data_IF_231674117990
#
_entry.id   IF_231674117990
#
_cell.length_a   1.000
_cell.length_b   1.000
_cell.length_c   1.000
_cell.angle_alpha   90.00
_cell.angle_beta   90.00
_cell.angle_gamma   90.00
#
_symmetry.space_group_name_H-M   'P 1'
#
loop_
_entity.id
_entity.type
_entity.pdbx_description
1 polymer ?
#
# COMPACT_ATOMS: atom_id res chain seq x y z
N UNK A 1 11.02 -27.67 -63.62
CA UNK A 1 10.94 -28.29 -62.49
C UNK A 1 12.16 -28.70 -61.39
N UNK A 2 13.22 -27.45 -62.35
CA UNK A 2 14.69 -27.83 -62.10
C UNK A 2 15.44 -26.45 -61.16
N UNK A 3 14.88 -25.60 -60.92
CA UNK A 3 15.17 -24.09 -60.73
C UNK A 3 15.04 -23.70 -59.26
N UNK A 4 14.14 -23.87 -58.36
CA UNK A 4 13.57 -23.93 -57.08
C UNK A 4 14.01 -24.85 -55.80
N UNK A 5 15.22 -25.23 -56.20
CA UNK A 5 15.99 -26.56 -54.95
C UNK A 5 17.16 -25.51 -54.70
N UNK A 6 17.93 -24.66 -55.03
CA UNK A 6 18.88 -24.40 -54.97
C UNK A 6 19.55 -22.59 -53.97
N UNK A 7 18.06 -22.37 -53.85
CA UNK A 7 17.94 -21.04 -52.93
C UNK A 7 17.85 -21.60 -51.31
N UNK A 8 17.49 -22.91 -50.90
CA UNK A 8 17.09 -23.56 -49.75
C UNK A 8 18.75 -24.03 -49.25
N UNK A 9 19.27 -24.29 -49.75
CA UNK A 9 20.63 -24.62 -49.25
C UNK A 9 21.92 -23.35 -48.39
N UNK A 10 21.53 -22.36 -49.05
CA UNK A 10 22.66 -21.53 -48.82
C UNK A 10 22.05 -20.28 -47.30
N UNK A 11 21.23 -20.98 -46.30
CA UNK A 11 20.89 -20.51 -45.44
C UNK A 11 21.27 -21.36 -43.76
N UNK A 12 22.02 -22.60 -44.41
CA UNK A 12 22.57 -23.23 -43.28
C UNK A 12 23.70 -23.12 -42.41
N UNK A 13 24.79 -21.93 -43.27
CA UNK A 13 25.77 -21.55 -42.59
C UNK A 13 26.52 -20.35 -41.86
N UNK A 14 25.60 -19.89 -41.28
CA UNK A 14 25.84 -18.87 -40.28
C UNK A 14 26.02 -18.91 -39.23
N UNK A 15 26.29 -19.82 -38.49
CA UNK A 15 26.63 -19.95 -37.19
C UNK A 15 28.41 -19.69 -37.07
N UNK A 16 29.00 -18.54 -37.75
CA UNK A 16 30.29 -18.53 -36.74
C UNK A 16 30.23 -17.87 -35.59
N UNK A 17 30.56 -18.71 -34.60
CA UNK A 17 30.97 -18.30 -33.10
C UNK A 17 31.52 -16.75 -32.84
N UNK A 18 30.99 -15.97 -32.60
CA UNK A 18 31.36 -14.80 -31.85
C UNK A 18 31.75 -15.14 -30.07
N UNK A 19 32.60 -16.50 -30.02
CA UNK A 19 32.94 -16.13 -28.12
C UNK A 19 33.45 -14.77 -27.73
N UNK A 20 33.00 -13.87 -27.80
CA UNK A 20 33.47 -13.00 -26.78
C UNK A 20 33.85 -13.55 -25.64
N UNK A 21 35.27 -13.59 -26.01
CA UNK A 21 36.09 -13.08 -24.82
C UNK A 21 36.11 -11.92 -23.93
N UNK A 22 35.41 -11.41 -23.76
CA UNK A 22 34.32 -10.46 -22.71
C UNK A 22 34.96 -11.13 -21.30
N UNK A 23 36.02 -10.57 -21.30
CA UNK A 23 36.45 -10.33 -19.66
C UNK A 23 35.58 -9.65 -19.27
N UNK A 24 34.71 -10.31 -17.75
CA UNK A 24 33.36 -9.59 -17.17
C UNK A 24 34.06 -8.44 -16.68
N UNK A 25 33.50 -7.42 -17.84
CA UNK A 25 33.63 -5.98 -17.08
C UNK A 25 33.52 -6.36 -15.49
N UNK A 26 33.75 -6.03 -14.82
CA UNK A 26 33.82 -5.57 -13.37
C UNK A 26 33.16 -4.83 -13.07
N UNK A 27 31.76 -5.39 -12.80
CA UNK A 27 31.16 -3.76 -12.64
C UNK A 27 31.62 -3.41 -11.42
N UNK A 28 31.70 -1.91 -11.52
CA UNK A 28 32.06 -0.81 -10.68
C UNK A 28 31.78 -1.87 -9.07
N UNK A 29 32.41 -2.30 -8.51
CA UNK A 29 32.16 -2.99 -7.30
C UNK A 29 31.58 -1.88 -6.46
N UNK A 30 29.96 -1.88 -6.31
CA UNK A 30 29.13 -1.10 -5.25
C UNK A 30 29.91 -0.81 -4.04
N UNK A 31 30.68 -0.04 -3.45
CA UNK A 31 30.98 0.50 -2.54
C UNK A 31 30.62 -0.39 -0.76
N UNK A 32 31.56 -0.78 -0.81
CA UNK A 32 31.01 -1.77 0.23
C UNK A 32 30.12 -0.97 1.40
N UNK A 33 28.68 -1.24 1.23
CA UNK A 33 27.77 -0.41 2.10
C UNK A 33 28.43 -0.43 3.64
N UNK A 34 28.23 0.30 4.20
CA UNK A 34 28.77 0.35 5.40
C UNK A 34 28.17 -0.80 6.48
N UNK A 35 28.60 -0.98 7.68
CA UNK A 35 28.23 -1.95 8.60
C UNK A 35 26.51 -2.01 8.23
N UNK A 36 25.98 -3.35 7.86
CA UNK A 36 24.79 -3.51 7.61
C UNK A 36 23.72 -3.18 8.86
N UNK A 37 22.94 -2.48 8.84
CA UNK A 37 22.15 -2.47 10.14
C UNK A 37 21.86 -3.30 10.89
N UNK A 38 21.92 -3.50 12.15
CA UNK A 38 21.16 -4.52 12.55
C UNK A 38 20.13 -5.02 12.15
N UNK A 39 18.75 -3.82 11.64
CA UNK A 39 17.61 -4.07 11.38
C UNK A 39 17.82 -4.73 10.25
N UNK A 40 18.52 -4.72 8.95
CA UNK A 40 18.74 -5.58 7.97
C UNK A 40 19.17 -6.84 8.27
N UNK A 41 20.24 -6.59 8.77
CA UNK A 41 20.87 -8.04 8.76
C UNK A 41 19.52 -8.98 9.59
N UNK A 42 18.46 -8.92 10.54
CA UNK A 42 17.48 -9.50 11.64
C UNK A 42 16.36 -9.38 10.13
N UNK A 43 16.27 -9.40 9.19
CA UNK A 43 15.32 -9.42 8.24
C UNK A 43 15.50 -10.71 7.53
N UNK A 44 14.12 -11.33 8.02
CA UNK A 44 14.04 -12.93 7.37
C UNK A 44 14.71 -13.15 6.13
N UNK A 45 13.48 -11.83 5.07
CA UNK A 45 13.67 -11.88 3.76
C UNK A 45 15.62 -11.70 3.39
N UNK A 46 16.08 -10.76 3.55
CA UNK A 46 16.98 -10.54 3.25
C UNK A 46 18.44 -11.34 3.69
N UNK A 47 17.90 -12.43 4.68
CA UNK A 47 18.64 -13.54 5.08
C UNK A 47 18.59 -14.64 4.21
N UNK A 48 17.27 -15.03 3.47
CA UNK A 48 16.91 -15.70 2.54
C UNK A 48 17.52 -15.16 1.05
N UNK A 49 17.38 -14.29 0.52
CA UNK A 49 18.24 -13.49 -0.17
C UNK A 49 19.62 -13.75 -0.60
N UNK A 50 20.45 -13.72 0.81
CA UNK A 50 21.53 -14.18 1.11
C UNK A 50 21.91 -15.98 1.00
N UNK A 51 21.23 -16.57 1.13
CA UNK A 51 21.34 -18.21 1.17
C UNK A 51 20.85 -18.62 0.40
N UNK A 52 19.95 -18.56 -0.95
CA UNK A 52 19.09 -18.70 -1.71
C UNK A 52 19.49 -17.65 -2.36
N UNK A 53 20.34 -17.08 -3.56
CA UNK A 53 19.95 -15.96 -4.13
C UNK A 53 18.73 -16.01 -5.38
N UNK A 54 18.37 -17.28 -5.65
CA UNK A 54 17.34 -17.13 -6.76
C UNK A 54 15.80 -17.55 -6.23
N UNK A 55 16.13 -17.80 -4.76
CA UNK A 55 14.46 -17.19 -4.02
C UNK A 55 13.90 -15.80 -4.57
N UNK A 56 12.79 -15.68 -5.61
CA UNK A 56 12.04 -14.71 -5.84
C UNK A 56 11.35 -14.29 -5.15
N UNK A 57 10.60 -14.80 -4.26
CA UNK A 57 9.82 -14.60 -3.61
C UNK A 57 10.58 -13.55 -2.17
N UNK A 58 11.79 -14.31 -1.55
CA UNK A 58 12.22 -13.20 -0.67
C UNK A 58 12.77 -12.07 -1.08
N UNK A 59 13.46 -11.53 -2.48
CA UNK A 59 13.55 -10.62 -2.83
C UNK A 59 12.47 -9.52 -2.85
N UNK A 60 11.41 -9.93 -3.38
CA UNK A 60 10.14 -9.18 -3.24
C UNK A 60 9.68 -9.15 -1.79
N UNK A 61 9.72 -9.74 -0.95
CA UNK A 61 9.54 -9.45 0.38
C UNK A 61 10.52 -8.58 1.13
N UNK A 62 12.10 -8.92 1.19
CA UNK A 62 12.67 -7.53 1.45
C UNK A 62 12.64 -6.12 0.63
N UNK A 63 12.64 -5.98 -0.75
CA UNK A 63 12.12 -5.08 -1.32
C UNK A 63 10.80 -4.39 -1.07
N UNK A 64 9.73 -5.04 -0.36
CA UNK A 64 8.73 -4.53 -0.08
C UNK A 64 9.26 -4.19 1.64
N UNK A 65 9.84 -5.03 2.31
CA UNK A 65 10.21 -4.52 3.67
C UNK A 65 10.67 -3.20 3.48
N UNK A 66 12.06 -2.90 2.95
CA UNK A 66 12.97 -1.48 2.59
C UNK A 66 11.81 -0.46 2.39
N UNK A 67 10.63 -0.51 1.57
CA UNK A 67 10.12 0.45 0.99
C UNK A 67 9.27 0.71 2.57
N UNK A 68 9.13 0.28 3.21
CA UNK A 68 7.46 0.03 4.05
C UNK A 68 8.61 0.67 5.48
N UNK A 69 9.09 -0.19 5.68
CA UNK A 69 10.22 -0.28 7.15
C UNK A 69 10.48 1.33 7.75
N UNK A 70 10.45 1.85 9.16
CA UNK A 70 10.79 3.04 9.50
C UNK A 70 11.86 2.73 10.31
N UNK A 71 12.19 1.63 10.30
CA UNK A 71 13.40 1.83 10.96
C UNK A 71 14.92 2.42 10.25
N UNK A 72 14.65 2.69 8.70
CA UNK A 72 15.60 3.53 7.81
C UNK A 72 15.30 4.89 7.71
N UNK A 73 16.02 5.72 7.47
CA UNK A 73 15.97 7.33 7.43
C UNK A 73 15.73 6.82 5.34
N UNK A 74 15.52 7.69 4.65
CA UNK A 74 14.98 8.29 3.53
C UNK A 74 16.24 7.90 2.94
N UNK A 75 17.48 8.08 2.92
CA UNK A 75 18.48 8.06 2.18
C UNK A 75 18.85 6.53 2.50
N UNK A 76 18.71 5.65 3.82
CA UNK A 76 19.27 4.28 3.44
C UNK A 76 18.14 3.93 2.92
N UNK A 77 16.90 3.65 2.53
CA UNK A 77 16.18 3.13 1.98
C UNK A 77 16.20 3.27 0.48
N UNK A 78 16.50 4.27 -0.04
CA UNK A 78 16.97 4.92 -1.78
C UNK A 78 18.35 4.07 -1.21
N UNK A 79 19.19 3.53 -0.79
CA UNK A 79 20.48 2.65 -0.92
C UNK A 79 20.09 1.46 -1.29
N UNK A 80 19.20 1.24 0.16
CA UNK A 80 18.86 -0.41 -0.22
C UNK A 80 17.81 -0.84 -1.32
N UNK A 81 17.18 -0.44 -1.58
CA UNK A 81 15.95 -0.29 -2.98
C UNK A 81 16.92 -0.47 -4.12
N UNK A 82 18.06 0.96 -4.46
CA UNK A 82 18.79 0.41 -5.48
C UNK A 82 19.71 -1.04 -5.57
N UNK A 83 20.43 -1.28 -4.25
CA UNK A 83 20.95 -2.30 -4.17
C UNK A 83 20.26 -3.68 -4.03
N UNK A 84 19.20 -3.76 -3.66
CA UNK A 84 17.89 -5.06 -3.86
C UNK A 84 18.21 -5.41 -5.49
N UNK A 85 17.40 -4.16 -6.35
CA UNK A 85 17.34 -4.38 -7.55
C UNK A 85 18.69 -4.78 -8.39
N UNK A 86 19.71 -3.84 -8.39
CA UNK A 86 21.14 -4.17 -9.32
C UNK A 86 21.40 -5.69 -8.94
N UNK A 87 21.24 -5.99 -7.30
CA UNK A 87 21.51 -7.35 -6.49
C UNK A 87 20.65 -8.72 -7.32
N UNK A 88 19.08 -8.03 -7.20
CA UNK A 88 18.39 -9.45 -7.30
C UNK A 88 18.32 -9.66 -9.01
N UNK A 89 18.41 -8.34 -10.20
CA UNK A 89 18.83 -8.74 -11.32
C UNK A 89 19.38 -10.17 -12.29
N UNK A 90 20.23 -10.37 -11.36
CA UNK A 90 21.09 -11.37 -12.04
C UNK A 90 20.85 -12.82 -11.58
N UNK A 91 20.06 -12.92 -10.60
CA UNK A 91 19.16 -14.59 -10.17
C UNK A 91 17.84 -14.31 -10.85
N UNK A 92 17.09 -13.55 -10.72
CA UNK A 92 15.65 -13.29 -11.02
C UNK A 92 15.16 -12.22 -11.85
N UNK A 93 16.07 -12.14 -12.53
CA UNK A 93 15.39 -10.61 -13.91
C UNK A 93 14.43 -11.56 -14.92
N UNK A 94 13.70 -12.50 -15.00
CA UNK A 94 13.27 -13.30 -15.86
C UNK A 94 11.69 -13.60 -15.21
N UNK A 95 11.46 -13.19 -13.68
CA UNK A 95 10.27 -13.32 -12.97
C UNK A 95 9.57 -12.35 -12.81
N UNK A 96 8.09 -12.72 -12.49
CA UNK A 96 7.20 -11.91 -12.48
C UNK A 96 7.92 -11.09 -11.03
N UNK A 97 8.27 -11.51 -10.32
CA UNK A 97 8.26 -10.56 -8.72
C UNK A 97 9.53 -9.35 -9.51
N UNK A 98 10.68 -9.91 -10.25
CA UNK A 98 11.45 -8.91 -10.62
C UNK A 98 10.69 -7.85 -11.55
N UNK A 99 10.07 -8.25 -12.26
CA UNK A 99 9.05 -6.95 -13.33
C UNK A 99 8.27 -6.67 -12.06
N UNK A 100 7.64 -7.02 -11.20
CA UNK A 100 7.01 -5.97 -10.01
C UNK A 100 7.64 -5.30 -9.20
N UNK A 101 8.94 -5.35 -8.98
CA UNK A 101 10.00 -4.52 -8.59
C UNK A 101 10.32 -3.84 -9.18
N UNK A 102 10.48 -3.63 -10.15
CA UNK A 102 10.97 -2.52 -11.53
C UNK A 102 9.78 -1.67 -11.39
N UNK A 103 8.29 -2.54 -11.84
CA UNK A 103 6.68 -1.53 -12.17
C UNK A 103 6.39 -0.72 -10.85
N UNK A 104 6.94 -1.19 -9.65
CA UNK A 104 6.67 -0.42 -8.15
C UNK A 104 7.78 1.12 -8.45
N UNK A 105 8.73 0.65 -8.49
CA UNK A 105 10.21 1.63 -8.96
C UNK A 105 9.83 2.78 -9.61
N UNK A 106 9.20 2.41 -10.83
CA UNK A 106 8.19 3.28 -12.08
C UNK A 106 7.53 4.05 -11.32
N UNK A 107 7.03 4.22 -10.39
CA UNK A 107 6.10 4.96 -9.32
C UNK A 107 4.79 4.19 -10.06
N UNK A 108 4.69 2.91 -10.32
CA UNK A 108 3.55 2.55 -10.63
C UNK A 108 2.83 2.57 -11.70
N UNK A 109 3.83 3.34 -12.64
CA UNK A 109 3.36 3.75 -14.06
C UNK A 109 3.64 3.22 -15.56
N UNK A 110 4.92 2.34 -15.56
CA UNK A 110 5.28 1.39 -16.62
C UNK A 110 3.90 0.48 -16.74
N UNK A 111 3.16 0.21 -17.63
CA UNK A 111 2.03 -0.19 -18.18
C UNK A 111 2.55 -1.80 -18.77
N UNK A 112 4.55 -1.61 -19.27
CA UNK A 112 4.94 -2.86 -19.81
C UNK A 112 5.11 -3.49 -18.96
N UNK A 113 5.63 -3.24 -17.87
CA UNK A 113 6.68 -3.82 -16.41
C UNK A 113 5.32 -4.60 -15.34
N UNK A 114 4.19 -4.04 -15.37
CA UNK A 114 2.66 -5.27 -15.18
C UNK A 114 2.23 -5.91 -16.07
N UNK A 115 2.14 -5.81 -17.22
CA UNK A 115 1.99 -6.39 -18.00
C UNK A 115 2.65 -7.75 -18.17
N UNK A 116 4.15 -7.70 -17.84
CA UNK A 116 5.33 -8.60 -17.93
C UNK A 116 5.24 -9.76 -16.61
N UNK A 117 4.91 -9.12 -15.59
CA UNK A 117 4.33 -9.89 -14.27
C UNK A 117 3.09 -10.55 -14.07
N UNK A 118 1.95 -9.88 -15.13
CA UNK A 118 0.92 -10.69 -15.09
C UNK A 118 0.74 -11.77 -16.15
N UNK A 119 1.65 -11.91 -17.35
CA UNK A 119 1.58 -12.73 -18.13
C UNK A 119 2.72 -14.04 -17.09
N UNK A 120 3.34 -13.68 -16.58
CA UNK A 120 4.67 -14.60 -16.22
C UNK A 120 3.95 -15.24 -14.48
N UNK A 121 3.25 -14.77 -13.94
CA UNK A 121 2.27 -15.07 -12.78
C UNK A 121 1.50 -16.25 -13.23
N UNK A 122 1.85 -17.56 -12.08
CA UNK A 122 0.39 -18.53 -12.41
C UNK A 122 -0.44 -17.65 -11.30
N UNK A 123 -0.56 -17.59 -9.96
CA UNK A 123 -1.25 -16.81 -9.24
C UNK A 123 -0.93 -15.03 -9.52
N UNK A 124 -2.23 -14.54 -9.84
CA UNK A 124 -2.17 -13.42 -10.36
C UNK A 124 -2.27 -12.59 -8.78
N UNK A 125 -3.11 -13.32 -7.80
CA UNK A 125 -3.29 -12.35 -6.60
C UNK A 125 -3.43 -11.41 -6.35
N UNK A 126 -1.35 -11.97 -6.02
CA UNK A 126 -0.19 -10.65 -5.23
C UNK A 126 -0.43 -9.48 -6.66
N UNK A 127 -0.97 -9.42 -7.29
CA UNK A 127 -0.48 -8.30 -8.62
C UNK A 127 -1.49 -7.74 -9.26
N UNK A 128 -2.71 -7.81 -8.27
CA UNK A 128 -4.29 -7.13 -9.25
C UNK A 128 -4.25 -5.78 -8.11
N UNK A 129 -3.77 -6.13 -6.88
CA UNK A 129 -3.46 -4.60 -6.29
C UNK A 129 -3.49 -3.92 -6.89
N UNK A 130 -1.65 -3.82 -7.30
CA UNK A 130 -0.76 -3.25 -8.05
C UNK A 130 -1.46 -2.72 -9.46
N UNK A 131 -2.28 -3.60 -9.70
CA UNK A 131 -2.98 -2.97 -11.51
C UNK A 131 -4.04 -2.46 -10.97
N UNK A 132 -4.95 -2.32 -10.18
CA UNK A 132 -6.04 -1.53 -9.79
C UNK A 132 -5.50 -0.21 -9.02
N UNK A 133 -4.10 -0.12 -8.56
CA UNK A 133 -3.31 1.06 -8.40
C UNK A 133 -3.28 1.97 -9.53
N UNK A 134 -2.24 0.84 -10.56
CA UNK A 134 -2.13 1.48 -11.81
C UNK A 134 -2.78 2.26 -12.65
N UNK A 135 -4.32 1.47 -11.95
CA UNK A 135 -5.79 1.99 -12.96
C UNK A 135 -6.15 3.83 -12.51
N UNK A 136 -5.83 3.46 -11.02
CA UNK A 136 -6.10 4.98 -10.19
C UNK A 136 -5.50 6.22 -11.09
N UNK A 137 -4.08 5.51 -10.76
CA UNK A 137 -2.99 6.33 -11.08
C UNK A 137 -3.38 7.09 -12.71
N UNK A 138 -3.35 6.05 -13.79
CA UNK A 138 -3.56 6.22 -14.85
C UNK A 138 -5.45 6.80 -15.10
N UNK A 139 -6.13 6.77 -14.50
CA UNK A 139 -7.81 6.88 -14.79
C UNK A 139 -7.88 5.89 -15.86
N UNK A 140 -7.91 4.69 -16.02
CA UNK A 140 -8.33 3.43 -16.60
C UNK A 140 -9.38 2.74 -15.87
N UNK A 141 -10.40 3.32 -16.45
CA UNK A 141 -11.78 2.76 -15.63
C UNK A 141 -11.94 1.52 -15.82
N UNK A 142 -11.43 1.22 -16.70
CA UNK A 142 -11.65 -0.38 -17.48
C UNK A 142 -10.79 -1.15 -16.71
N UNK A 143 -9.66 -0.78 -16.96
CA UNK A 143 -8.35 -1.77 -16.17
C UNK A 143 -8.98 -1.86 -14.71
N UNK A 144 -9.45 -0.45 -14.37
CA UNK A 144 -9.83 -0.28 -12.67
C UNK A 144 -10.84 -1.49 -12.51
N UNK A 145 -12.23 -1.67 -13.45
CA UNK A 145 -13.17 -2.53 -13.40
C UNK A 145 -12.42 -4.28 -13.45
N UNK A 146 -11.76 -4.39 -14.54
CA UNK A 146 -11.45 -5.89 -14.75
C UNK A 146 -10.62 -6.60 -13.69
N UNK A 147 -9.74 -5.78 -12.68
CA UNK A 147 -8.55 -5.77 -11.59
C UNK A 147 -9.65 -6.10 -10.73
N UNK A 148 -10.32 -5.17 -10.04
CA UNK A 148 -11.53 -5.02 -9.18
C UNK A 148 -12.27 -6.10 -8.88
N UNK A 149 -12.89 -6.56 -9.91
CA UNK A 149 -13.53 -7.89 -10.28
C UNK A 149 -12.90 -8.87 -9.82
N UNK A 150 -11.57 -9.21 -11.06
CA UNK A 150 -10.69 -10.25 -10.45
C UNK A 150 -10.42 -10.70 -9.20
N UNK A 151 -9.69 -9.33 -8.66
CA UNK A 151 -9.44 -9.39 -7.10
C UNK A 151 -10.18 -9.59 -6.62
N UNK A 152 -11.14 -9.36 -6.08
CA UNK A 152 -12.46 -9.78 -5.18
C UNK A 152 -13.00 -11.38 -5.70
N UNK A 153 -13.03 -11.74 -6.93
CA UNK A 153 -13.04 -13.41 -6.84
C UNK A 153 -11.92 -13.94 -6.56
N UNK A 154 -11.37 -13.71 -6.54
CA UNK A 154 -9.92 -14.56 -6.25
C UNK A 154 -9.60 -14.73 -4.29
N UNK A 155 -9.78 -13.13 -4.23
CA UNK A 155 -9.64 -12.75 -2.52
C UNK A 155 -10.33 -11.52 -2.35
N UNK A 156 -11.51 -12.46 -1.98
CA UNK A 156 -12.93 -11.43 -1.57
C UNK A 156 -12.15 -10.55 -0.36
N UNK A 157 -12.81 -8.96 -0.52
CA UNK A 157 -12.75 -8.23 1.08
C UNK A 157 -12.86 -9.06 2.27
N UNK A 158 -12.46 -9.24 3.05
CA UNK A 158 -12.74 -9.30 4.52
C UNK A 158 -13.49 -8.41 5.26
N UNK A 159 -14.72 -9.08 5.47
CA UNK A 159 -15.77 -7.68 6.15
C UNK A 159 -15.37 -6.61 6.99
N UNK A 160 -14.06 -6.93 7.66
CA UNK A 160 -13.38 -5.67 8.46
C UNK A 160 -13.77 -4.79 7.64
N UNK A 161 -12.35 -5.30 6.60
CA UNK A 161 -11.82 -4.39 5.81
C UNK A 161 -13.15 -3.63 4.71
N UNK A 162 -13.93 -4.45 4.32
CA UNK A 162 -14.99 -3.27 3.84
C UNK A 162 -15.63 -3.11 4.62
N UNK A 163 -16.41 -2.98 6.30
CA UNK A 163 -16.80 -2.21 6.72
C UNK A 163 -15.73 -0.55 6.52
N UNK A 164 -14.64 -1.08 7.46
CA UNK A 164 -13.76 0.05 7.19
C UNK A 164 -13.62 0.79 6.38
N UNK A 165 -13.53 0.39 4.77
CA UNK A 165 -13.75 0.88 3.73
C UNK A 165 -14.71 1.83 2.97
N UNK A 166 -15.79 0.90 3.29
CA UNK A 166 -16.94 1.70 3.50
C UNK A 166 -17.69 3.19 4.30
N UNK A 167 -17.21 3.03 5.66
CA UNK A 167 -17.30 3.49 6.58
C UNK A 167 -16.08 4.82 5.80
N UNK A 168 -15.20 5.07 5.38
CA UNK A 168 -14.20 5.86 4.79
C UNK A 168 -15.37 6.59 3.70
N UNK A 169 -15.67 5.93 2.50
CA UNK A 169 -16.39 6.73 1.44
C UNK A 169 -17.70 7.06 2.23
N UNK A 170 -17.98 6.68 3.48
CA UNK A 170 -19.31 7.53 3.61
C UNK A 170 -18.68 8.58 4.24
N UNK A 171 -18.00 8.90 4.80
CA UNK A 171 -17.27 10.03 5.59
C UNK A 171 -17.01 11.57 4.54
N UNK A 172 -16.64 11.01 3.10
CA UNK A 172 -16.56 11.96 2.32
C UNK A 172 -18.36 12.45 1.81
N UNK A 173 -18.57 14.20 1.24
CA UNK A 173 -19.50 14.65 0.48
C UNK A 173 -19.41 14.36 -0.37
N UNK A 174 -20.70 13.83 -1.39
CA UNK A 174 -20.89 13.91 -2.66
C UNK A 174 -19.77 14.43 -3.37
N UNK A 175 -19.67 13.58 -4.65
CA UNK A 175 -18.83 13.72 -5.61
C UNK A 175 -17.01 14.14 -5.23
N UNK A 176 -16.48 13.78 -3.63
CA UNK A 176 -15.38 14.14 -3.13
C UNK A 176 -14.68 13.39 -3.68
N UNK A 177 -12.74 13.77 -3.31
CA UNK A 177 -12.23 12.84 -4.13
C UNK A 177 -11.22 12.79 -2.86
N UNK A 178 -10.58 11.23 -2.78
CA UNK A 178 -10.20 10.54 -1.44
C UNK A 178 -8.42 10.23 -2.23
N UNK A 179 -7.64 10.60 -1.73
CA UNK A 179 -6.10 10.58 -1.75
C UNK A 179 -5.83 9.53 -0.92
N UNK A 180 -5.09 8.31 -1.37
CA UNK A 180 -5.00 6.96 -0.70
C UNK A 180 -3.44 6.99 -0.93
N UNK A 181 -2.66 6.79 0.26
CA UNK A 181 -1.16 5.98 0.00
C UNK A 181 -0.82 4.63 -0.62
N UNK A 182 -1.46 3.55 -0.20
CA UNK A 182 -1.24 2.20 -0.12
C UNK A 182 -2.23 1.43 -1.00
N UNK A 183 -1.76 0.43 -1.24
CA UNK A 183 -3.11 -0.76 -1.52
C UNK A 183 -3.38 -1.11 -0.34
N UNK A 184 -3.27 -0.58 0.84
CA UNK A 184 -4.51 -1.10 1.75
C UNK A 184 -5.84 -0.02 1.98
N UNK A 185 -5.46 0.99 1.43
CA UNK A 185 -6.42 2.50 1.21
C UNK A 185 -7.25 2.49 -0.21
N UNK A 186 -6.76 2.67 -1.30
CA UNK A 186 -6.82 1.83 -2.47
C UNK A 186 -7.80 1.02 -2.82
N UNK A 187 -7.47 -0.05 -2.85
CA UNK A 187 -7.19 -1.50 -3.25
C UNK A 187 -8.97 -1.88 -3.06
N UNK A 188 -9.21 -1.39 -1.52
CA UNK A 188 -10.48 -2.12 -1.06
C UNK A 188 -11.46 -1.42 -1.58
N UNK A 189 -11.19 0.24 -1.50
CA UNK A 189 -11.92 1.54 -1.56
C UNK A 189 -12.86 1.20 -3.26
N UNK A 190 -11.77 0.59 -4.39
CA UNK A 190 -11.93 0.28 -5.26
C UNK A 190 -12.43 -0.55 -6.15
N UNK A 191 -12.86 -1.26 -5.21
CA UNK A 191 -13.55 -2.86 -5.07
C UNK A 191 -14.97 -2.89 -4.48
N UNK A 192 -15.23 -1.63 -3.21
CA UNK A 192 -16.55 -1.44 -2.94
C UNK A 192 -16.94 -0.81 -3.97
N UNK A 193 -16.26 0.29 -4.54
CA UNK A 193 -16.88 0.97 -5.31
C UNK A 193 -17.48 0.52 -6.99
N UNK A 194 -16.83 -0.44 -7.47
CA UNK A 194 -16.76 -1.14 -8.50
C UNK A 194 -17.53 -2.24 -8.58
N UNK A 195 -17.12 -3.41 -7.74
CA UNK A 195 -18.15 -4.30 -7.73
C UNK A 195 -19.32 -4.62 -6.73
N UNK A 196 -19.33 -3.76 -5.83
CA UNK A 196 -20.75 -3.36 -4.67
C UNK A 196 -21.68 -2.02 -4.97
N UNK A 197 -21.25 -0.94 -5.72
CA UNK A 197 -21.79 0.18 -6.58
C UNK A 197 -21.84 1.05 -5.34
N UNK A 198 -20.90 1.03 -4.04
CA UNK A 198 -21.02 1.67 -3.09
C UNK A 198 -20.13 3.41 -3.31
N UNK A 199 -20.65 4.18 -3.23
CA UNK A 199 -20.21 5.67 -3.44
C UNK A 199 -19.78 5.91 -4.65
N UNK A 200 -20.00 5.66 -6.08
CA UNK A 200 -19.42 5.43 -6.90
C UNK A 200 -19.34 6.88 -7.71
N UNK A 201 -20.18 8.00 -7.05
CA UNK A 201 -19.74 9.55 -7.11
C UNK A 201 -18.23 9.94 -6.84
N UNK A 202 -17.76 9.28 -5.31
CA UNK A 202 -16.45 9.33 -5.02
C UNK A 202 -15.58 9.04 -6.45
N UNK A 203 -14.18 10.16 -6.65
CA UNK A 203 -13.01 9.67 -7.75
C UNK A 203 -12.21 9.42 -6.54
N UNK A 204 -10.78 8.55 -6.71
CA UNK A 204 -9.75 7.75 -5.96
C UNK A 204 -9.00 8.65 -6.60
N UNK A 205 -8.10 9.08 -6.10
CA UNK A 205 -6.67 9.79 -6.32
C UNK A 205 -5.13 8.66 -5.49
N UNK A 206 -3.99 9.06 -6.18
CA UNK A 206 -3.08 8.40 -5.69
C UNK A 206 -2.26 9.72 -4.71
N UNK A 207 -1.64 9.26 -3.68
CA UNK A 207 -1.21 10.64 -2.66
C UNK A 207 -0.05 11.35 -3.17
N UNK A 208 0.89 10.69 -4.02
CA UNK A 208 1.86 11.40 -4.95
C UNK A 208 1.58 12.25 -5.53
N UNK A 209 0.55 12.65 -6.54
CA UNK A 209 -0.66 13.19 -7.10
C UNK A 209 -1.13 14.92 -6.20
N UNK A 210 0.06 15.55 -6.45
CA UNK A 210 -0.75 16.75 -5.95
C UNK A 210 -1.82 17.65 -6.49
N UNK A 211 -2.96 16.96 -5.46
CA UNK A 211 -4.41 18.23 -6.26
C UNK A 211 -3.73 19.43 -6.95
N UNK A 212 -4.00 19.95 -7.80
CA UNK A 212 -4.28 21.05 -8.42
C UNK A 212 -5.66 21.54 -8.21
N UNK A 213 -6.73 21.15 -7.29
CA UNK A 213 -7.68 21.78 -6.66
C UNK A 213 -7.87 20.88 -5.20
N UNK A 214 -7.88 21.40 -4.51
CA UNK A 214 -8.02 20.76 -2.91
C UNK A 214 -9.43 21.04 -2.29
N UNK A 215 -10.42 21.97 -3.50
CA UNK A 215 -12.11 21.69 -3.14
C UNK A 215 -12.46 20.50 -2.97
N UNK A 216 -13.07 20.44 -1.94
CA UNK A 216 -13.91 19.06 -1.95
C UNK A 216 -12.62 17.61 -2.07
N UNK A 217 -11.88 18.05 -1.43
CA UNK A 217 -10.70 16.90 -1.25
C UNK A 217 -10.15 16.14 -0.05
N UNK A 218 -10.31 14.93 0.28
CA UNK A 218 -9.46 14.26 1.53
C UNK A 218 -8.17 13.85 1.16
N UNK A 219 -7.60 13.15 2.54
CA UNK A 219 -6.48 11.90 2.57
C UNK A 219 -7.28 11.22 3.33
N UNK A 220 -6.66 9.92 3.36
CA UNK A 220 -6.58 9.24 4.05
C UNK A 220 -5.56 8.96 5.46
N UNK A 221 -6.21 9.16 6.75
CA UNK A 221 -5.20 9.29 7.39
C UNK A 221 -3.91 8.14 7.90
N UNK A 222 -3.64 7.37 7.13
CA UNK A 222 -2.75 6.49 6.46
C UNK A 222 -1.81 6.94 5.47
N UNK A 223 -1.73 7.87 5.20
CA UNK A 223 -0.97 8.65 3.89
C UNK A 223 0.20 9.21 5.41
N UNK A 224 -0.30 9.65 6.74
CA UNK A 224 1.15 9.62 7.42
C UNK A 224 1.46 11.24 7.54
N UNK A 225 1.93 11.70 8.90
CA UNK A 225 1.82 13.08 9.19
C UNK A 225 3.28 13.75 7.94
N UNK A 226 3.80 13.20 7.43
CA UNK A 226 4.84 13.97 6.52
C UNK A 226 3.64 14.88 5.23
N UNK A 227 2.87 13.34 4.55
CA UNK A 227 2.01 13.89 3.75
C UNK A 227 0.87 15.38 4.07
N UNK A 228 0.64 14.83 5.74
CA UNK A 228 -0.72 15.67 6.00
C UNK A 228 -0.03 16.90 6.00
N UNK A 229 1.24 16.89 6.70
CA UNK A 229 1.68 18.35 6.90
C UNK A 229 1.87 19.41 6.13
N UNK A 230 2.03 18.97 4.66
CA UNK A 230 1.84 19.80 3.60
C UNK A 230 0.86 20.69 2.98
N UNK A 231 -0.35 20.73 3.77
CA UNK A 231 -1.72 20.98 3.76
C UNK A 231 -1.69 21.51 5.53
N UNK A 232 -1.46 22.93 5.93
CA UNK A 232 -1.48 24.27 6.81
C UNK A 232 -3.07 24.12 7.15
N UNK A 233 -3.90 23.81 5.84
CA UNK A 233 -4.93 24.37 6.63
C UNK A 233 -6.55 22.64 6.52
N UNK A 234 -5.40 21.96 6.30
CA UNK A 234 -5.99 20.81 6.46
C UNK A 234 -6.84 20.29 7.62
N UNK A 235 -7.86 19.66 7.90
CA UNK A 235 -8.82 19.15 9.65
C UNK A 235 -9.19 18.00 9.23
N UNK A 236 -9.56 17.47 10.45
CA UNK A 236 -10.26 15.63 10.39
C UNK A 236 -11.63 16.14 9.98
N UNK A 237 -12.17 15.01 9.08
CA UNK A 237 -13.53 15.02 8.92
C UNK A 237 -13.35 13.11 8.42
N UNK A 238 -14.37 12.88 9.91
CA UNK A 238 -14.52 11.38 10.07
C UNK A 238 -13.46 10.89 9.71
N UNK A 239 -13.35 9.78 8.85
CA UNK A 239 -12.32 8.69 8.96
C UNK A 239 -10.66 9.52 7.21
N UNK A 240 -11.16 10.91 7.44
CA UNK A 240 -10.48 11.38 6.06
C UNK A 240 -9.54 12.48 6.96
N UNK A 241 -8.76 13.62 5.86
CA UNK A 241 -8.47 14.50 6.24
C UNK A 241 -8.57 15.36 5.08
N UNK A 242 -9.75 16.33 5.22
CA UNK A 242 -10.19 17.52 4.26
C UNK A 242 -9.11 18.40 4.43
N UNK A 243 -8.52 18.78 2.72
CA UNK A 243 -7.56 19.68 2.55
C UNK A 243 -8.01 20.67 2.71
N UNK A 244 -9.34 21.57 2.21
CA UNK A 244 -9.57 22.72 2.24
C UNK A 244 -10.44 23.13 3.43
N UNK A 245 -10.12 24.40 4.18
CA UNK A 245 -11.44 24.76 5.48
C UNK A 245 -11.71 24.13 5.84
N UNK A 246 -11.45 23.80 6.52
CA UNK A 246 -11.39 23.00 8.18
C UNK A 246 -11.97 23.96 9.07
N UNK A 247 -13.11 24.34 9.48
CA UNK A 247 -13.79 24.78 10.47
C UNK A 247 -14.15 23.89 11.06
N UNK A 248 -14.21 23.40 12.54
CA UNK A 248 -14.22 22.32 13.30
C UNK A 248 -16.61 22.21 13.43
N UNK A 249 -16.40 21.06 12.38
CA UNK A 249 -18.20 21.07 12.79
C UNK A 249 -18.52 20.18 13.21
N UNK A 250 -19.86 20.44 14.10
CA UNK A 250 -20.34 19.99 15.39
C UNK A 250 -21.11 18.86 15.17
N UNK A 251 -21.71 18.90 13.72
CA UNK A 251 -22.65 18.01 13.15
C UNK A 251 -21.53 16.34 12.71
N UNK A 252 -20.16 16.53 12.53
CA UNK A 252 -19.71 15.44 13.09
C UNK A 252 -19.25 14.90 13.71
N UNK A 253 -19.67 15.05 15.54
CA UNK A 253 -20.00 14.65 16.65
C UNK A 253 -21.02 13.83 16.70
N UNK A 254 -22.36 13.98 15.99
CA UNK A 254 -23.73 13.33 15.50
C UNK A 254 -22.89 11.94 14.96
N UNK A 255 -22.36 12.06 13.98
CA UNK A 255 -21.84 10.73 13.09
C UNK A 255 -21.20 9.64 14.15
N UNK A 256 -19.95 10.02 14.81
CA UNK A 256 -19.43 9.29 15.81
C UNK A 256 -20.01 8.33 16.59
N UNK A 257 -21.44 8.39 16.73
CA UNK A 257 -22.35 8.06 17.52
C UNK A 257 -23.20 6.48 16.87
N UNK A 258 -22.73 6.46 15.62
CA UNK A 258 -23.29 5.43 14.57
C UNK A 258 -22.61 3.91 14.14
N UNK A 259 -21.09 4.30 14.88
CA UNK A 259 -20.50 3.17 15.05
C UNK A 259 -20.40 2.67 16.12
N UNK A 260 -21.15 0.82 15.94
CA UNK A 260 -21.33 0.05 17.23
C UNK A 260 -20.55 -0.17 18.12
N UNK A 261 -19.92 1.03 18.79
CA UNK A 261 -19.29 0.76 19.91
C UNK A 261 -19.12 -0.88 20.59
N UNK A 262 -20.17 -1.03 21.05
CA UNK A 262 -20.36 -2.10 21.52
C UNK A 262 -20.07 -3.56 21.25
N UNK A 263 -20.30 -3.63 19.86
CA UNK A 263 -20.31 -4.87 19.01
C UNK A 263 -18.43 -5.27 19.26
N UNK A 264 -17.37 -3.63 19.03
CA UNK A 264 -15.96 -3.95 18.75
C UNK A 264 -15.63 -4.38 20.73
N UNK A 265 -16.19 -3.54 21.81
CA UNK A 265 -16.07 -3.41 23.08
C UNK A 265 -16.35 -5.58 23.33
N UNK A 266 -17.37 -5.76 22.91
CA UNK A 266 -17.84 -7.42 23.02
C UNK A 266 -16.58 -8.62 22.32
N UNK A 267 -15.70 -8.49 21.40
CA UNK A 267 -15.05 -9.18 20.31
C UNK A 267 -13.88 -9.03 21.42
N UNK A 268 -13.60 -10.54 22.13
CA UNK A 268 -12.51 -11.38 22.96
C UNK A 268 -11.30 -11.14 21.86
N UNK A 269 -11.37 -11.48 20.87
CA UNK A 269 -10.03 -11.76 19.50
C UNK A 269 -10.40 -10.54 18.69
N UNK A 270 -9.06 -10.27 18.12
CA UNK A 270 -9.49 -9.36 16.82
C UNK A 270 -8.39 -10.19 15.63
N UNK A 271 -8.71 -10.22 14.95
CA UNK A 271 -7.06 -10.93 13.70
C UNK A 271 -6.40 -9.70 13.94
N UNK A 272 -5.11 -10.36 13.40
CA UNK A 272 -3.82 -9.39 12.92
C UNK A 272 -3.97 -7.91 12.39
N UNK A 273 -4.98 -8.44 11.64
CA UNK A 273 -5.10 -7.58 10.04
C UNK A 273 -6.54 -6.33 10.88
N UNK A 274 -7.61 -7.13 11.62
CA UNK A 274 -7.85 -5.72 12.35
C UNK A 274 -7.56 -5.31 13.67
N UNK A 275 -6.49 -5.37 13.96
CA UNK A 275 -5.38 -5.41 15.24
C UNK A 275 -4.85 -3.81 14.51
N UNK A 276 -4.14 -4.04 13.22
CA UNK A 276 -3.80 -3.23 12.69
C UNK A 276 -4.45 -1.39 11.91
N UNK A 277 -5.90 -2.21 12.21
CA UNK A 277 -6.89 -1.35 11.37
C UNK A 277 -7.27 -0.40 12.40
N UNK A 278 -8.03 -1.02 13.30
CA UNK A 278 -8.57 -0.78 14.62
C UNK A 278 -7.32 0.41 15.48
N UNK A 279 -6.00 0.28 15.51
CA UNK A 279 -5.03 1.04 15.76
C UNK A 279 -5.07 2.46 15.24
N UNK A 280 -4.99 2.56 13.80
CA UNK A 280 -5.05 3.47 13.42
C UNK A 280 -6.81 4.26 13.89
N UNK A 281 -7.37 4.02 14.72
CA UNK A 281 -8.48 4.79 15.35
C UNK A 281 -8.19 5.30 16.52
N UNK A 282 -7.17 4.69 16.89
CA UNK A 282 -6.56 5.27 18.73
C UNK A 282 -7.02 6.58 18.86
N UNK A 283 -6.16 7.68 17.38
CA UNK A 283 -6.44 9.17 17.96
C UNK A 283 -7.73 9.61 18.07
N UNK A 284 -8.75 8.86 16.90
CA UNK A 284 -10.06 9.48 16.72
C UNK A 284 -10.79 8.84 18.58
N UNK A 285 -10.67 7.62 18.84
CA UNK A 285 -11.05 7.03 20.23
C UNK A 285 -10.81 7.83 21.56
N UNK A 286 -9.33 8.61 21.74
CA UNK A 286 -8.99 9.41 22.61
C UNK A 286 -9.75 10.50 22.72
N UNK A 287 -9.80 11.36 21.25
CA UNK A 287 -10.63 12.81 20.78
C UNK A 287 -11.67 12.27 21.65
N UNK A 288 -12.69 11.05 21.09
CA UNK A 288 -13.92 10.76 21.57
C UNK A 288 -13.85 10.76 23.03
N UNK A 289 -12.77 10.33 23.86
CA UNK A 289 -12.68 10.19 25.01
C UNK A 289 -12.61 11.86 25.99
N UNK A 290 -11.94 12.37 25.23
CA UNK A 290 -12.07 13.78 25.68
C UNK A 290 -13.25 14.74 25.52
N UNK A 291 -13.78 14.57 24.46
CA UNK A 291 -14.65 15.18 24.47
C UNK A 291 -15.61 14.89 25.00
N UNK A 292 -16.20 13.32 25.36
CA UNK A 292 -17.68 13.13 26.28
C UNK A 292 -17.19 13.39 27.38
N UNK A 293 -15.50 13.52 28.11
CA UNK A 293 -15.45 13.63 29.65
C UNK A 293 -15.70 14.49 30.28
N UNK A 294 -15.87 15.50 30.32
CA UNK A 294 -17.30 16.48 30.63
C UNK A 294 -18.52 16.29 30.67
N UNK A 295 -18.73 16.39 29.30
CA UNK A 295 -20.60 15.99 28.80
C UNK A 295 -20.79 14.58 29.23
N UNK A 296 -20.55 13.54 29.20
CA UNK A 296 -21.42 12.17 29.46
C UNK A 296 -19.73 11.37 30.33
N UNK A 297 -19.67 11.25 31.30
CA UNK A 297 -18.21 10.50 31.70
C UNK A 297 -18.49 9.42 31.81
N UNK A 298 -19.79 8.41 31.44
CA UNK A 298 -20.10 6.91 31.07
C UNK A 298 -19.70 6.31 29.50
N UNK A 299 -19.95 7.10 28.68
CA UNK A 299 -19.71 7.30 27.57
C UNK A 299 -18.50 7.85 27.08
N UNK A 300 -17.52 8.27 27.91
CA UNK A 300 -15.93 8.27 28.02
C UNK A 300 -14.99 7.37 28.39
N UNK A 301 -15.80 6.95 29.01
CA UNK A 301 -14.99 5.55 29.82
C UNK A 301 -15.23 4.51 29.14
N UNK A 302 -16.15 4.14 27.98
CA UNK A 302 -16.29 3.36 26.94
C UNK A 302 -15.31 3.33 25.75
N UNK A 303 -15.26 4.28 25.28
CA UNK A 303 -14.43 5.32 24.50
C UNK A 303 -12.81 4.70 25.08
N UNK A 304 -12.45 5.48 26.31
CA UNK A 304 -11.42 4.87 26.63
C UNK A 304 -11.06 3.26 26.50
N UNK A 305 -12.16 2.42 27.27
CA UNK A 305 -11.63 1.07 27.55
C UNK A 305 -11.72 0.58 25.90
N UNK A 306 -12.71 1.23 24.84
CA UNK A 306 -12.40 0.67 23.74
C UNK A 306 -10.25 0.59 23.20
N UNK A 307 -10.52 2.29 23.39
CA UNK A 307 -8.82 3.05 22.84
C UNK A 307 -7.60 2.08 23.44
N UNK A 308 -8.01 1.68 25.03
CA UNK A 308 -7.02 0.71 26.05
C UNK A 308 -7.15 -0.67 25.22
N UNK A 309 -8.13 -1.36 25.23
CA UNK A 309 -8.63 -2.51 24.48
C UNK A 309 -7.47 -2.95 22.95
N UNK A 310 -8.11 -1.99 22.03
CA UNK A 310 -6.76 -1.91 20.77
C UNK A 310 -5.70 -1.51 20.99
N UNK A 311 -5.45 -0.58 22.30
CA UNK A 311 -3.50 -0.62 22.25
C UNK A 311 -3.02 -1.62 23.11
N UNK A 312 -3.75 -2.22 23.95
CA UNK A 312 -3.34 -3.56 24.23
C UNK A 312 -3.13 -4.17 23.28
N UNK A 313 -3.63 -5.43 22.13
CA UNK A 313 -3.83 -5.75 21.26
C UNK A 313 -3.00 -5.45 19.99
N UNK A 314 -2.56 -4.12 19.99
CA UNK A 314 -1.16 -3.89 18.91
C UNK A 314 -0.34 -3.30 19.93
N UNK A 315 0.21 -3.69 21.12
CA UNK A 315 1.14 -2.82 22.02
C UNK A 315 1.79 -2.02 21.43
N UNK A 316 0.69 -0.90 21.48
CA UNK A 316 0.92 0.39 22.19
C UNK A 316 0.10 1.34 22.98
N UNK A 317 0.02 0.19 24.55
CA UNK A 317 -0.82 0.76 25.61
C UNK A 317 -0.16 1.83 26.30
N UNK A 318 1.26 2.11 26.42
CA UNK A 318 1.98 3.07 27.20
C UNK A 318 1.60 4.53 26.24
N UNK A 319 1.86 4.50 24.56
CA UNK A 319 1.51 5.41 24.19
C UNK A 319 0.23 6.25 24.47
N UNK A 320 -1.06 4.96 24.23
CA UNK A 320 -2.23 6.04 24.67
C UNK A 320 -2.60 5.90 25.85
N UNK A 321 -1.98 5.63 26.87
CA UNK A 321 -2.14 5.99 27.85
C UNK A 321 -1.62 7.53 28.59
N UNK A 322 -0.21 7.82 27.90
CA UNK A 322 0.52 9.06 27.90
C UNK A 322 -0.60 10.62 26.97
N UNK A 323 -1.08 9.61 26.03
CA UNK A 323 -2.51 10.94 25.23
C UNK A 323 -3.49 11.08 26.17
N UNK A 324 -4.24 9.80 26.44
CA UNK A 324 -5.14 10.01 27.53
C UNK A 324 -5.07 10.73 28.90
N UNK A 325 -3.34 10.78 29.35
CA UNK A 325 -3.16 12.34 30.36
C UNK A 325 -3.04 13.35 30.45
N UNK A 326 -2.67 13.56 29.06
CA UNK A 326 -2.82 14.90 28.58
C UNK A 326 -3.97 15.63 27.90
#
# INVERSE_FOLDING_TARGET
>A
MKFLLSILLLLLFRNSGAQSTGKPEHSAAVAPVGLVKQAIAANSDYQLTRRNPSDADAWLGYYKWVVQTRDLSANEKLLQQKAAIAQSAAYIGSTWQFSLINFIESGKRDRSLLKAALNMAADKSMIYPYAIQHAIITKDATLLHDYALALNEVNPLPAELFEYHQNVLQSAPANAIIFGKGLTDLVPMAILQTVFGIRKDIRLGYYEERPADITNTFICLSAGKEVISNYPRAGYAGLLVQLEGAQTDPELQQMAARFKLYQLLSQDHFSDIAIHLYSNYLPTFILLYKSYKQKNPMEAEKWKALALKIAGMSGKVEAVHKMLAS
#
